data_IF_138982666468
#
_entry.id   IF_138982666468
#
_cell.length_a   1.000
_cell.length_b   1.000
_cell.length_c   1.000
_cell.angle_alpha   90.00
_cell.angle_beta   90.00
_cell.angle_gamma   90.00
#
_symmetry.space_group_name_H-M   'P 1'
#
loop_
_entity.id
_entity.type
_entity.pdbx_description
1 polymer ?
#
# COMPACT_ATOMS: atom_id res chain seq x y z
N UNK A 1 9.98 0.44 -15.64
CA UNK A 1 9.06 1.61 -15.97
C UNK A 1 8.14 1.04 -16.49
N UNK A 2 6.79 0.48 -15.55
CA UNK A 2 6.12 -0.23 -16.15
C UNK A 2 4.53 0.05 -15.28
N UNK A 3 4.63 1.53 -14.85
CA UNK A 3 3.55 1.89 -14.06
C UNK A 3 3.16 3.64 -14.48
N UNK A 4 3.57 4.07 -15.64
CA UNK A 4 3.50 5.83 -16.09
C UNK A 4 2.44 5.39 -16.81
N UNK A 5 2.36 4.59 -18.10
CA UNK A 5 1.71 5.11 -19.53
C UNK A 5 0.48 3.82 -19.50
N UNK A 6 0.73 3.07 -18.99
CA UNK A 6 -0.27 1.64 -19.57
C UNK A 6 -2.01 1.58 -18.87
N UNK A 7 -2.20 2.92 -18.24
CA UNK A 7 -3.19 2.96 -17.86
C UNK A 7 -4.44 2.81 -18.81
N UNK A 8 -4.43 3.06 -20.10
CA UNK A 8 -5.15 2.89 -21.05
C UNK A 8 -5.51 1.42 -21.72
N UNK A 9 -4.72 0.41 -21.35
CA UNK A 9 -4.72 -0.85 -21.78
C UNK A 9 -5.40 -2.12 -20.94
N UNK A 10 -6.08 -1.67 -20.19
CA UNK A 10 -6.57 -2.93 -19.50
C UNK A 10 -7.53 -2.28 -18.22
N UNK A 11 -8.92 -2.08 -18.38
CA UNK A 11 -9.93 -2.06 -17.29
C UNK A 11 -10.73 -2.78 -17.00
N UNK A 12 -10.12 -4.31 -17.48
CA UNK A 12 -11.02 -4.93 -16.93
C UNK A 12 -10.18 -6.11 -15.42
N UNK A 13 -8.92 -6.03 -15.44
CA UNK A 13 -8.31 -6.45 -13.93
C UNK A 13 -8.63 -5.69 -12.62
N UNK A 14 -8.30 -4.21 -12.67
CA UNK A 14 -9.33 -3.65 -11.67
C UNK A 14 -10.76 -3.28 -10.93
N UNK A 15 -11.65 -3.75 -12.31
CA UNK A 15 -13.32 -3.87 -12.20
C UNK A 15 -13.54 -4.81 -11.76
N UNK A 16 -13.13 -6.06 -11.94
CA UNK A 16 -12.60 -7.33 -11.48
C UNK A 16 -12.93 -7.60 -9.99
N UNK A 17 -11.11 -7.23 -9.57
CA UNK A 17 -10.94 -7.29 -7.98
C UNK A 17 -11.48 -6.46 -7.26
N UNK A 18 -12.31 -5.09 -7.91
CA UNK A 18 -13.12 -4.11 -7.23
C UNK A 18 -14.52 -4.80 -7.31
N UNK A 19 -15.37 -5.39 -7.99
CA UNK A 19 -16.14 -6.48 -8.04
C UNK A 19 -16.10 -7.76 -6.71
N UNK A 20 -15.27 -7.97 -6.89
CA UNK A 20 -14.92 -9.56 -6.12
C UNK A 20 -14.38 -8.93 -4.59
N UNK A 21 -13.51 -8.17 -4.33
CA UNK A 21 -12.95 -7.17 -3.82
C UNK A 21 -14.31 -6.94 -2.48
N UNK A 22 -15.22 -5.95 -3.37
CA UNK A 22 -16.39 -5.40 -2.86
C UNK A 22 -17.02 -6.23 -2.08
N UNK A 23 -17.42 -7.48 -2.85
CA UNK A 23 -18.34 -8.32 -2.73
C UNK A 23 -17.73 -8.93 -1.16
N UNK A 24 -16.82 -9.40 -0.97
CA UNK A 24 -16.12 -10.31 -0.27
C UNK A 24 -15.49 -9.02 0.96
N UNK A 25 -15.43 -7.71 0.81
CA UNK A 25 -15.16 -6.85 1.89
C UNK A 25 -16.19 -6.57 2.55
N UNK A 26 -17.55 -6.45 2.15
CA UNK A 26 -18.77 -5.65 2.53
C UNK A 26 -19.47 -7.03 3.35
N UNK A 27 -18.83 -8.34 3.47
CA UNK A 27 -19.62 -9.46 4.02
C UNK A 27 -18.62 -9.79 5.33
N UNK A 28 -17.35 -9.72 5.53
CA UNK A 28 -16.29 -10.32 5.91
C UNK A 28 -16.33 -9.65 7.67
N UNK A 29 -16.08 -10.11 8.83
CA UNK A 29 -15.40 -9.83 10.04
C UNK A 29 -14.46 -8.90 9.97
N UNK A 30 -14.00 -8.07 10.84
CA UNK A 30 -12.79 -7.10 10.52
C UNK A 30 -12.12 -8.46 11.36
N UNK A 31 -11.98 -8.89 12.08
CA UNK A 31 -10.78 -9.59 12.48
C UNK A 31 -10.03 -11.14 11.07
N UNK A 32 -10.71 -11.16 10.16
CA UNK A 32 -10.90 -11.86 9.06
C UNK A 32 -9.75 -10.92 7.92
N UNK A 33 -10.60 -9.60 7.91
CA UNK A 33 -9.90 -8.75 7.07
C UNK A 33 -8.28 -8.08 7.49
N UNK A 34 -8.31 -8.38 9.16
CA UNK A 34 -6.49 -8.03 9.43
C UNK A 34 -5.65 -9.17 9.32
N UNK A 35 -6.12 -10.77 9.38
CA UNK A 35 -5.46 -11.34 9.02
C UNK A 35 -5.25 -11.98 7.86
N UNK A 36 -5.79 -11.55 6.82
CA UNK A 36 -6.06 -12.07 5.48
C UNK A 36 -5.19 -11.11 5.26
N UNK A 37 -5.20 -9.27 5.36
CA UNK A 37 -3.42 -8.32 5.25
C UNK A 37 -2.37 -8.72 5.86
N UNK A 38 -2.20 -9.39 7.05
CA UNK A 38 -1.09 -9.67 7.73
C UNK A 38 -0.53 -10.95 7.23
N UNK A 39 -1.45 -12.02 6.82
CA UNK A 39 -0.35 -12.86 5.82
C UNK A 39 -0.21 -12.74 4.58
N UNK A 40 -0.74 -11.62 3.65
CA UNK A 40 -0.08 -11.48 2.76
C UNK A 40 1.06 -9.94 2.82
N UNK A 41 1.25 -9.39 3.85
CA UNK A 41 2.80 -9.30 4.39
C UNK A 41 2.99 -9.91 4.72
N UNK A 42 3.20 -10.73 5.51
CA UNK A 42 4.50 -11.94 5.73
C UNK A 42 4.57 -12.76 4.57
N UNK A 43 3.64 -13.39 3.92
CA UNK A 43 4.15 -13.91 2.20
C UNK A 43 5.14 -12.97 1.64
N UNK A 44 4.80 -11.55 1.34
CA UNK A 44 5.14 -10.93 0.63
C UNK A 44 6.82 -10.16 1.27
N UNK A 45 7.15 -10.41 2.48
CA UNK A 45 8.42 -10.36 3.20
C UNK A 45 9.49 -11.67 2.98
N UNK A 46 8.46 -12.94 3.43
CA UNK A 46 9.18 -14.01 3.60
C UNK A 46 9.31 -15.13 2.37
N UNK A 47 8.29 -15.00 1.68
CA UNK A 47 7.52 -16.16 0.65
C UNK A 47 8.35 -15.99 -0.96
N UNK A 48 8.29 -16.54 -1.50
CA UNK A 48 9.43 -16.92 -2.77
C UNK A 48 8.95 -15.40 -3.49
N UNK A 49 9.39 -14.73 -4.41
CA UNK A 49 9.29 -13.83 -5.25
C UNK A 49 8.87 -14.48 -6.15
N UNK A 50 7.24 -13.10 -6.39
CA UNK A 50 6.40 -14.05 -7.69
C UNK A 50 7.58 -14.15 -9.00
N UNK A 51 6.99 -14.74 -9.80
CA UNK A 51 7.99 -15.26 -11.53
C UNK A 51 7.46 -14.41 -11.46
N UNK A 52 8.48 -13.24 -12.74
CA UNK A 52 8.25 -12.58 -13.62
C UNK A 52 7.53 -12.63 -14.91
N UNK A 53 7.61 -14.36 -15.45
CA UNK A 53 6.16 -15.01 -16.17
C UNK A 53 4.80 -14.59 -15.61
N UNK A 54 4.28 -14.35 -14.41
CA UNK A 54 3.24 -14.15 -14.16
C UNK A 54 3.09 -12.81 -14.85
N UNK A 55 3.25 -11.76 -15.18
CA UNK A 55 2.94 -10.12 -15.24
C UNK A 55 2.77 -10.21 -16.96
N UNK A 56 2.33 -11.58 -17.40
CA UNK A 56 1.69 -11.40 -18.73
C UNK A 56 -0.10 -11.15 -18.50
N UNK A 57 -1.13 -10.93 -19.19
CA UNK A 57 -2.52 -10.11 -19.24
C UNK A 57 -3.31 -10.97 -17.94
N UNK A 58 -2.64 -12.30 -17.78
CA UNK A 58 -3.43 -13.06 -16.02
C UNK A 58 -2.59 -12.00 -14.75
N UNK A 59 -1.32 -11.57 -14.88
CA UNK A 59 -0.68 -10.79 -14.15
C UNK A 59 -1.04 -10.00 -13.97
N UNK A 60 -1.20 -8.79 -14.68
CA UNK A 60 -1.46 -7.46 -14.64
C UNK A 60 -3.06 -7.47 -14.48
N UNK A 61 -3.70 -8.48 -14.77
CA UNK A 61 -5.26 -8.89 -14.37
C UNK A 61 -5.03 -9.17 -12.50
N UNK A 62 -4.11 -10.16 -12.18
CA UNK A 62 -4.08 -10.54 -10.74
C UNK A 62 -3.53 -9.18 -9.96
N UNK A 63 -2.43 -8.19 -10.44
CA UNK A 63 -1.74 -7.41 -9.44
C UNK A 63 -3.24 -6.04 -10.03
N UNK A 64 -4.11 -6.05 -10.78
CA UNK A 64 -4.72 -5.02 -10.75
C UNK A 64 -6.09 -5.12 -9.65
N UNK A 65 -5.97 -6.70 -9.37
CA UNK A 65 -7.03 -7.01 -8.64
C UNK A 65 -6.81 -6.97 -7.32
N UNK A 66 -5.28 -7.01 -7.02
CA UNK A 66 -4.93 -6.75 -5.97
C UNK A 66 -5.00 -5.55 -5.56
N UNK A 67 -4.42 -4.58 -6.32
CA UNK A 67 -4.20 -3.05 -5.80
C UNK A 67 -5.69 -2.54 -5.40
N UNK A 68 -6.72 -3.15 -6.28
CA UNK A 68 -8.04 -2.34 -6.25
C UNK A 68 -8.58 -3.14 -4.69
N UNK A 69 -8.20 -4.25 -4.82
CA UNK A 69 -8.59 -5.14 -3.53
C UNK A 69 -7.41 -4.29 -2.08
N UNK A 70 -6.39 -3.89 -2.24
CA UNK A 70 -5.56 -3.10 -1.49
C UNK A 70 -6.35 -1.89 -0.54
N UNK A 71 -7.18 -1.23 -1.82
CA UNK A 71 -7.71 0.31 -2.05
C UNK A 71 -9.18 0.25 -1.07
N UNK A 72 -9.59 -0.78 -0.58
CA UNK A 72 -10.82 -1.65 -0.35
C UNK A 72 -10.15 -1.40 1.48
N UNK A 73 -9.12 -1.39 1.94
CA UNK A 73 -9.11 -1.50 3.06
C UNK A 73 -8.05 -0.44 3.43
N UNK A 74 -9.17 0.77 3.69
CA UNK A 74 -8.64 2.01 3.96
C UNK A 74 -8.01 2.50 5.41
N UNK A 75 -7.98 1.38 6.53
CA UNK A 75 -7.02 1.26 7.08
C UNK A 75 -6.02 0.94 7.79
N UNK A 76 -5.58 -0.20 6.70
CA UNK A 76 -4.32 -1.02 6.43
C UNK A 76 -3.36 -0.71 5.02
N UNK A 77 -3.88 0.10 4.50
CA UNK A 77 -3.39 0.31 2.92
C UNK A 77 -2.01 0.30 2.72
N UNK A 78 -1.04 1.31 3.85
CA UNK A 78 0.05 1.36 4.12
C UNK A 78 0.69 0.15 3.70
N UNK A 79 0.72 -0.31 4.87
CA UNK A 79 1.74 -1.75 5.17
C UNK A 79 1.71 -2.51 3.99
N UNK A 80 0.01 -2.75 3.20
CA UNK A 80 -0.33 -3.27 2.03
C UNK A 80 0.08 -2.83 0.74
N UNK A 81 0.13 -1.71 0.35
CA UNK A 81 0.67 -1.36 -0.76
C UNK A 81 2.41 -1.62 -0.35
N UNK A 82 2.86 -1.47 0.66
CA UNK A 82 4.56 -1.19 0.98
C UNK A 82 5.23 -2.98 0.81
N UNK A 83 4.07 -3.78 1.18
CA UNK A 83 4.70 -4.99 0.98
C UNK A 83 4.46 -5.41 -0.45
N UNK A 84 3.29 -5.37 -1.43
CA UNK A 84 3.09 -5.15 -2.91
C UNK A 84 4.63 -4.46 -3.57
N UNK A 85 5.10 -3.19 -2.99
CA UNK A 85 5.92 -2.61 -4.18
C UNK A 85 6.88 -3.43 -3.64
N UNK A 86 7.43 -3.92 -2.15
CA UNK A 86 8.50 -4.56 -2.27
C UNK A 86 8.68 -5.91 -3.04
N UNK A 87 7.86 -6.35 -3.56
CA UNK A 87 8.03 -7.42 -4.62
C UNK A 87 7.89 -7.06 -6.01
N UNK A 88 7.62 -6.07 -6.05
CA UNK A 88 8.34 -5.61 -7.44
C UNK A 88 9.50 -4.53 -7.89
N UNK A 89 10.02 -4.14 -6.74
CA UNK A 89 11.41 -3.06 -6.83
C UNK A 89 12.40 -3.62 -5.78
N UNK A 90 13.34 -3.96 -6.22
CA UNK A 90 14.62 -4.37 -5.74
C UNK A 90 15.59 -3.06 -5.47
N UNK A 91 15.30 -2.24 -5.93
CA UNK A 91 15.94 -1.43 -5.57
C UNK A 91 15.53 -0.45 -4.66
N UNK A 92 16.35 0.12 -3.56
CA UNK A 92 15.67 1.01 -2.04
C UNK A 92 14.98 2.23 -2.93
N UNK A 93 15.19 3.09 -3.69
CA UNK A 93 14.90 4.44 -4.34
C UNK A 93 13.87 4.52 -4.77
N UNK A 94 13.44 3.25 -5.67
CA UNK A 94 12.52 2.94 -6.43
C UNK A 94 11.40 2.55 -5.40
N UNK A 95 11.60 1.47 -4.32
CA UNK A 95 10.27 1.13 -3.74
C UNK A 95 10.03 2.52 -3.00
N UNK A 96 10.81 3.01 -2.42
CA UNK A 96 10.25 4.24 -1.56
C UNK A 96 9.42 5.23 -2.45
N UNK A 97 10.18 5.84 -3.57
CA UNK A 97 10.04 6.82 -4.79
C UNK A 97 8.38 6.05 -4.79
N UNK A 98 8.04 5.04 -5.92
CA UNK A 98 6.73 4.11 -5.89
C UNK A 98 5.96 3.92 -4.59
N UNK A 99 5.80 4.03 -3.60
CA UNK A 99 5.26 3.95 -2.19
C UNK A 99 5.31 5.41 -2.10
N UNK A 100 5.73 6.54 -2.19
CA UNK A 100 5.23 7.83 -1.76
C UNK A 100 4.64 8.37 -3.02
N UNK A 101 4.38 7.91 -4.04
CA UNK A 101 3.98 8.51 -5.10
C UNK A 101 2.42 7.39 -4.88
N UNK A 102 2.06 6.39 -4.82
CA UNK A 102 1.28 5.55 -4.67
C UNK A 102 0.22 6.07 -3.41
N UNK A 103 0.80 6.74 -2.04
CA UNK A 103 0.12 6.99 -1.05
C UNK A 103 -0.14 8.86 -1.42
N UNK A 104 0.57 9.15 -1.78
CA UNK A 104 -0.13 10.54 -2.44
C UNK A 104 -1.07 10.64 -3.16
N UNK A 105 -1.18 10.14 -4.15
CA UNK A 105 -2.46 9.56 -5.36
C UNK A 105 -3.68 9.01 -4.48
N UNK A 106 -3.44 7.77 -3.51
CA UNK A 106 -4.27 7.67 -2.50
C UNK A 106 -5.19 8.55 -1.59
N UNK A 107 -4.00 9.21 -1.05
CA UNK A 107 -4.61 10.75 -0.15
C UNK A 107 -4.96 12.01 -0.74
N UNK A 108 -4.68 11.90 -1.69
CA UNK A 108 -4.87 13.44 -2.35
C UNK A 108 -7.05 13.09 -3.46
N UNK A 109 -6.69 11.62 -3.74
CA UNK A 109 -8.27 11.70 -4.36
C UNK A 109 -8.98 11.50 -2.76
N UNK A 110 -8.99 11.01 -1.83
CA UNK A 110 -10.01 11.15 -0.68
C UNK A 110 -9.65 12.47 -0.08
N UNK A 111 -8.66 13.61 -0.05
CA UNK A 111 -9.41 14.64 -0.05
C UNK A 111 -10.06 15.67 -1.10
N UNK A 112 -9.83 15.31 -2.26
CA UNK A 112 -10.89 15.36 -3.47
C UNK A 112 -12.62 14.87 -3.02
N UNK A 113 -12.29 13.22 -2.64
CA UNK A 113 -13.72 13.12 -2.34
C UNK A 113 -14.31 13.50 -0.72
N UNK A 114 -13.51 14.10 -0.25
CA UNK A 114 -13.83 14.30 1.59
C UNK A 114 -14.63 16.01 1.16
N UNK A 115 -13.98 16.89 0.54
CA UNK A 115 -14.12 18.16 -0.23
C UNK A 115 -15.16 18.06 -0.93
N UNK A 116 -15.59 17.24 -1.95
CA UNK A 116 -17.06 17.37 -2.75
C UNK A 116 -17.99 16.68 -2.00
N UNK A 117 -18.01 15.78 -0.84
CA UNK A 117 -18.91 15.46 0.22
C UNK A 117 -19.04 16.66 1.06
N UNK A 118 -18.89 17.75 1.29
CA UNK A 118 -19.15 18.76 1.65
C UNK A 118 -18.55 19.21 3.04
N UNK A 119 -17.38 17.99 3.02
CA UNK A 119 -16.12 18.12 4.62
C UNK A 119 -15.44 19.32 4.29
N UNK A 120 -15.31 20.16 5.13
CA UNK A 120 -14.58 21.84 5.69
C UNK A 120 -13.33 21.59 5.69
N UNK A 121 -12.47 21.58 4.59
CA UNK A 121 -10.86 21.40 4.98
C UNK A 121 -10.67 22.08 5.59
N UNK A 122 -10.84 23.54 5.65
CA UNK A 122 -11.01 24.87 6.31
C UNK A 122 -10.55 24.48 7.57
N UNK A 123 -11.45 23.62 8.39
CA UNK A 123 -11.99 23.32 9.82
C UNK A 123 -10.50 22.78 10.54
N UNK A 124 -9.49 22.30 9.18
CA UNK A 124 -8.49 21.61 9.56
C UNK A 124 -7.20 21.71 8.96
N UNK A 125 -6.81 22.95 9.01
CA UNK A 125 -6.41 23.65 8.52
C UNK A 125 -4.80 23.55 8.64
N UNK A 126 -4.79 23.38 10.28
CA UNK A 126 -3.48 23.69 11.32
C UNK A 126 -2.80 22.47 11.26
N UNK A 127 -4.24 21.70 11.05
CA UNK A 127 -3.53 19.77 11.32
C UNK A 127 -2.66 19.26 10.34
N UNK A 128 -3.80 19.95 8.92
CA UNK A 128 -3.39 19.45 7.59
C UNK A 128 -1.71 20.08 7.23
N UNK A 129 -1.05 21.20 8.05
CA UNK A 129 -0.07 22.20 7.78
C UNK A 129 1.03 21.75 8.88
N UNK A 130 0.41 21.17 9.87
CA UNK A 130 1.57 20.64 10.76
C UNK A 130 1.63 19.25 10.79
N UNK A 131 0.97 18.37 9.43
CA UNK A 131 1.16 17.05 8.98
C UNK A 131 2.16 17.01 7.77
N UNK A 132 2.21 17.82 6.66
CA UNK A 132 2.81 18.27 5.33
C UNK A 132 3.76 18.66 6.10
N UNK A 133 4.35 19.24 7.13
CA UNK A 133 5.69 19.66 7.50
C UNK A 133 6.71 18.78 8.10
N UNK A 134 5.55 18.28 9.03
CA UNK A 134 6.11 16.55 9.67
C UNK A 134 6.72 15.92 8.51
N UNK A 135 5.70 15.49 8.05
CA UNK A 135 5.68 14.22 6.53
C UNK A 135 7.21 14.87 5.81
N UNK A 136 7.71 15.89 5.54
CA UNK A 136 8.76 16.66 5.05
C UNK A 136 9.81 16.52 5.58
N UNK A 137 9.78 16.67 6.69
CA UNK A 137 11.26 17.00 7.75
C UNK A 137 11.21 15.35 7.80
N UNK A 138 10.22 14.56 7.85
CA UNK A 138 10.47 12.90 8.01
C UNK A 138 11.19 12.38 6.96
N UNK A 139 10.47 12.56 5.55
CA UNK A 139 10.89 12.33 4.27
C UNK A 139 12.72 12.62 4.01
N UNK A 140 12.62 14.01 4.85
CA UNK A 140 14.15 14.60 4.21
C UNK A 140 15.11 13.74 5.30
N UNK A 141 15.04 13.36 6.18
CA UNK A 141 15.74 12.51 7.30
C UNK A 141 15.75 11.19 6.46
N UNK A 142 14.94 11.14 5.84
CA UNK A 142 14.57 9.06 5.57
C UNK A 142 15.88 9.18 4.19
N UNK A 143 15.01 10.11 3.60
CA UNK A 143 16.22 10.13 1.99
C UNK A 143 17.67 10.37 2.51
N UNK A 144 17.99 10.75 3.83
CA UNK A 144 19.59 10.99 3.91
C UNK A 144 19.91 9.38 4.66
N UNK A 145 19.18 9.28 5.29
CA UNK A 145 19.74 7.80 5.87
C UNK A 145 19.32 6.55 4.88
N UNK A 146 18.37 6.96 3.98
CA UNK A 146 18.10 5.95 2.61
C UNK A 146 19.98 6.05 1.66
N UNK A 147 20.77 6.88 1.89
CA UNK A 147 21.94 7.14 0.79
C UNK A 147 22.80 6.69 1.56
N UNK A 148 22.92 6.22 2.67
CA UNK A 148 24.31 5.20 3.54
C UNK A 148 23.76 3.98 4.03
N UNK A 149 22.33 3.35 3.49
CA UNK A 149 22.20 2.13 3.83
C UNK A 149 22.32 1.57 2.35
N UNK A 150 22.88 0.04 2.29
CA UNK A 150 23.31 -0.73 1.01
C UNK A 150 21.42 -1.46 1.17
N UNK A 151 21.12 -1.77 -0.53
CA UNK A 151 20.30 -2.28 -0.66
C UNK A 151 19.63 -3.78 -0.19
N UNK A 152 20.39 -4.26 0.75
CA UNK A 152 20.31 -5.66 1.14
C UNK A 152 20.01 -5.65 2.60
N UNK A 153 20.71 -4.29 3.05
CA UNK A 153 20.05 -4.04 4.82
C UNK A 153 18.65 -3.49 4.46
N UNK A 154 18.72 -2.52 3.55
CA UNK A 154 17.02 -1.86 3.33
C UNK A 154 16.63 -2.60 3.30
N UNK A 155 16.39 -3.78 2.65
CA UNK A 155 15.35 -4.79 2.39
C UNK A 155 15.35 -5.67 3.32
N UNK A 156 16.18 -6.05 4.68
CA UNK A 156 15.89 -6.68 5.78
C UNK A 156 15.45 -5.67 6.67
N UNK A 157 15.94 -4.52 6.60
CA UNK A 157 14.73 -3.80 7.79
C UNK A 157 13.50 -3.24 7.31
N UNK A 158 13.04 -2.74 6.39
CA UNK A 158 12.08 -2.53 5.52
C UNK A 158 10.86 -4.23 5.86
N UNK A 159 11.64 -5.42 5.67
CA UNK A 159 10.62 -6.40 6.47
C UNK A 159 10.53 -6.45 7.21
N UNK A 160 11.32 -6.22 8.11
CA UNK A 160 11.48 -6.33 9.98
C UNK A 160 10.12 -5.13 9.93
N UNK A 161 10.07 -4.35 9.59
CA UNK A 161 9.20 -3.14 9.67
C UNK A 161 7.20 -3.89 9.15
N UNK A 162 7.66 -3.98 8.21
CA UNK A 162 6.82 -4.88 7.69
C UNK A 162 5.98 -5.86 8.62
N UNK A 163 7.14 -6.87 9.10
CA UNK A 163 6.64 -7.84 9.65
C UNK A 163 6.32 -7.76 11.48
N UNK A 164 6.70 -6.64 11.51
CA UNK A 164 6.15 -5.78 12.95
C UNK A 164 4.43 -5.61 12.69
N UNK A 165 4.15 -4.77 11.36
CA UNK A 165 3.15 -4.10 11.64
C UNK A 165 1.99 -4.84 11.01
N UNK A 166 2.34 -6.55 10.32
CA UNK A 166 1.81 -7.86 10.37
C UNK A 166 1.33 -8.48 11.88
N UNK A 167 2.07 -8.46 12.57
CA UNK A 167 1.84 -8.77 13.89
C UNK A 167 1.06 -7.57 14.82
N UNK A 168 1.23 -6.56 14.68
CA UNK A 168 0.19 -5.55 15.21
C UNK A 168 -1.19 -5.87 14.69
N UNK A 169 -1.43 -6.16 13.35
CA UNK A 169 -2.67 -6.37 12.69
C UNK A 169 -3.50 -7.91 13.19
N UNK A 170 -2.34 -8.72 13.44
CA UNK A 170 -2.69 -9.97 13.97
C UNK A 170 -3.35 -9.68 15.68
N UNK A 171 -2.62 -8.75 16.61
CA UNK A 171 -2.70 -8.47 17.57
C UNK A 171 -4.19 -7.68 17.25
N UNK A 172 -4.41 -7.12 16.65
CA UNK A 172 -5.79 -6.33 16.66
C UNK A 172 -6.84 -7.01 15.92
N UNK A 173 -6.84 -8.00 15.17
CA UNK A 173 -7.78 -9.10 15.21
C UNK A 173 -7.66 -10.13 16.11
N UNK A 174 -7.13 -10.08 16.84
CA UNK A 174 -7.50 -11.28 18.18
C UNK A 174 -8.14 -10.43 19.29
N UNK A 175 -7.58 -9.23 19.46
CA UNK A 175 -8.19 -8.20 20.81
C UNK A 175 -9.18 -7.15 20.27
N UNK A 176 -10.00 -7.44 18.78
CA UNK A 176 -11.13 -7.17 18.39
C UNK A 176 -12.94 -8.24 18.35
N UNK A 177 -11.93 -9.41 18.95
CA UNK A 177 -13.53 -11.13 19.36
C UNK A 177 -13.23 -10.99 20.36
#
# INVERSE_FOLDING_TARGET
MVLAWDIFRFPSGPLLGALLGSVVLVALPPSVMYLTIAAFILYSCWGPKLPKKVFGTLGTLAAGAITTFISLFAGATGPLVAAFIKQLEVDRFRTVATFAMAMSLQHGVKIVVYEGMGGSLADWWPLLVCMILSGTVGTWIGFKMLKRVADKHFQTAFSIVLTLLAIRLIWQAISQW
#
